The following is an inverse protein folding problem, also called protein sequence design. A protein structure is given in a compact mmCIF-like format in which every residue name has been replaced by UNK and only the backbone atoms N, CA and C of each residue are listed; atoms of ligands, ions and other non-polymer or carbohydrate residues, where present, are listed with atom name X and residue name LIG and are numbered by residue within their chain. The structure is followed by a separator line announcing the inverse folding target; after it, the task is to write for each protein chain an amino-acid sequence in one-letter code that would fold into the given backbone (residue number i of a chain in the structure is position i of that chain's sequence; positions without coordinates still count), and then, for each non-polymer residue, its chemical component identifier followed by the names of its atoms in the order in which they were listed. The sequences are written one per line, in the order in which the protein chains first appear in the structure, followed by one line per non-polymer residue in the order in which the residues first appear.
data_IF_690030123386
#
_entry.id   IF_690030123386
#
_cell.length_a   1.000
_cell.length_b   1.000
_cell.length_c   1.000
_cell.angle_alpha   90.00
_cell.angle_beta   90.00
_cell.angle_gamma   90.00
#
_symmetry.space_group_name_H-M   'P 1'
#
loop_
_entity.id
_entity.type
_entity.pdbx_description
1 polymer ?
#
# COMPACT_ATOMS: atom_id res chain seq x y z
N UNK A 1 17.70 -1.43 24.11
CA UNK A 1 17.83 -2.54 23.61
C UNK A 1 17.96 -2.35 21.87
N UNK A 2 18.76 -2.77 21.20
CA UNK A 2 18.70 -3.14 19.55
C UNK A 2 20.25 -1.98 18.63
N UNK A 3 21.31 -1.91 19.30
CA UNK A 3 22.28 -1.01 18.78
C UNK A 3 23.14 -2.30 18.09
N UNK A 4 22.85 -3.43 18.58
CA UNK A 4 23.29 -4.69 17.70
C UNK A 4 22.71 -5.46 16.47
N UNK A 5 21.55 -4.98 15.68
CA UNK A 5 20.59 -5.35 15.05
C UNK A 5 20.54 -4.46 13.96
N UNK A 6 21.59 -3.08 14.14
CA UNK A 6 21.82 -2.65 12.55
C UNK A 6 22.54 -2.35 11.92
N UNK A 7 23.09 -3.46 11.49
CA UNK A 7 24.41 -3.69 10.68
C UNK A 7 24.63 -2.47 9.52
N UNK A 8 23.09 -1.99 8.92
CA UNK A 8 23.06 -0.53 7.92
C UNK A 8 22.16 -0.15 8.02
N UNK A 9 22.02 1.02 7.79
CA UNK A 9 21.35 2.09 7.67
C UNK A 9 21.14 2.76 6.05
N UNK A 10 19.50 3.58 6.12
CA UNK A 10 19.11 3.64 4.89
C UNK A 10 18.99 5.31 5.55
N UNK A 11 19.51 6.39 5.05
CA UNK A 11 19.36 7.98 5.16
C UNK A 11 19.20 8.93 3.97
N UNK A 12 18.51 9.80 4.37
CA UNK A 12 18.15 11.10 3.41
C UNK A 12 19.81 11.53 3.61
N UNK A 13 20.31 12.24 4.73
CA UNK A 13 21.12 12.66 5.34
C UNK A 13 22.80 11.72 6.10
N UNK A 14 23.93 12.04 5.83
CA UNK A 14 24.84 11.43 6.88
C UNK A 14 24.64 11.37 7.94
N UNK A 15 24.82 9.89 8.81
CA UNK A 15 24.54 10.03 10.66
C UNK A 15 25.78 10.26 10.75
N UNK A 16 25.36 11.44 11.75
CA UNK A 16 26.97 10.83 13.12
C UNK A 16 27.10 9.98 14.17
N UNK A 17 27.39 8.90 13.27
CA UNK A 17 27.56 7.82 13.25
C UNK A 17 28.94 6.71 12.57
N UNK A 18 29.43 5.49 13.59
CA UNK A 18 30.29 4.69 12.69
C UNK A 18 29.93 3.60 11.92
N UNK A 19 28.88 3.76 12.24
CA UNK A 19 27.46 2.47 11.43
C UNK A 19 27.13 2.77 9.85
N UNK A 20 28.22 1.60 9.46
CA UNK A 20 27.81 1.74 7.89
C UNK A 20 26.26 2.09 7.20
N UNK A 21 26.39 2.95 6.25
CA UNK A 21 24.98 3.53 5.67
C UNK A 21 25.23 3.99 4.69
N UNK A 22 23.48 4.07 3.86
CA UNK A 22 23.68 4.18 2.66
C UNK A 22 22.74 4.95 2.39
N UNK A 23 22.98 6.20 1.57
CA UNK A 23 22.15 7.03 1.30
C UNK A 23 21.60 6.70 0.35
N UNK A 24 20.13 7.21 0.43
CA UNK A 24 18.96 7.64 -0.63
C UNK A 24 18.50 8.76 -0.75
N UNK A 25 17.59 8.94 -2.07
CA UNK A 25 16.92 10.27 -2.12
C UNK A 25 15.57 10.65 -1.24
N UNK A 26 15.22 8.91 -1.07
CA UNK A 26 14.04 9.15 -0.29
C UNK A 26 13.98 8.09 0.69
N UNK A 27 14.10 7.88 1.81
CA UNK A 27 13.99 6.57 2.97
C UNK A 27 12.76 5.83 2.96
N UNK A 28 11.66 6.69 2.71
CA UNK A 28 10.25 6.12 2.87
C UNK A 28 10.30 5.26 1.22
N UNK A 29 10.58 5.86 0.56
CA UNK A 29 10.73 5.09 -0.96
C UNK A 29 11.55 3.44 -0.91
N UNK A 30 12.80 3.87 -0.57
CA UNK A 30 13.74 3.38 -0.13
C UNK A 30 13.26 1.86 0.59
N UNK A 31 13.04 2.32 1.61
CA UNK A 31 11.84 1.21 2.57
C UNK A 31 11.10 0.41 1.46
N UNK A 32 10.07 1.18 1.10
CA UNK A 32 8.99 0.06 0.68
C UNK A 32 9.75 -0.64 -0.77
N UNK A 33 10.59 -0.14 -1.49
CA UNK A 33 10.97 -0.98 -2.65
C UNK A 33 11.91 -2.10 -2.17
N UNK A 34 12.35 -2.28 -0.65
CA UNK A 34 13.46 -2.96 -0.36
C UNK A 34 12.72 -4.28 0.81
N UNK A 35 11.54 -3.50 1.41
CA UNK A 35 10.40 -4.53 1.79
C UNK A 35 9.63 -5.49 0.52
N UNK A 36 9.29 -4.85 -0.71
CA UNK A 36 9.04 -5.75 -1.70
C UNK A 36 10.00 -6.69 -1.99
N UNK A 37 11.05 -6.41 -2.33
CA UNK A 37 12.15 -7.14 -2.40
C UNK A 37 12.49 -8.34 -1.53
N UNK A 38 12.00 -8.19 -0.05
CA UNK A 38 12.54 -9.16 0.81
C UNK A 38 11.02 -9.92 0.92
N UNK A 39 10.16 -9.50 0.31
CA UNK A 39 8.97 -10.87 0.37
C UNK A 39 8.74 -11.48 -1.06
N UNK A 40 9.51 -11.15 -1.89
CA UNK A 40 9.96 -11.65 -3.32
C UNK A 40 8.93 -10.98 -4.38
N UNK A 41 8.45 -9.43 -4.07
CA UNK A 41 8.20 -9.20 -5.33
C UNK A 41 6.37 -9.55 -5.17
N UNK A 42 5.59 -9.48 -3.98
CA UNK A 42 4.46 -10.30 -3.94
C UNK A 42 3.20 -9.13 -5.23
N UNK A 43 3.33 -8.31 -4.93
CA UNK A 43 2.58 -8.22 -6.24
C UNK A 43 2.33 -8.01 -7.61
N UNK A 44 3.62 -8.51 -8.15
CA UNK A 44 3.69 -9.08 -9.44
C UNK A 44 3.08 -10.54 -9.48
N UNK A 45 2.63 -10.89 -8.34
CA UNK A 45 2.50 -12.42 -8.48
C UNK A 45 0.77 -12.28 -8.36
N UNK A 46 0.10 -10.97 -8.33
CA UNK A 46 -1.39 -10.91 -8.19
C UNK A 46 -1.60 -9.56 -9.27
N UNK A 47 -3.29 -10.12 -9.46
CA UNK A 47 -3.64 -8.55 -10.09
C UNK A 47 -4.28 -7.71 -8.65
N UNK A 48 -3.63 -6.40 -8.45
CA UNK A 48 -3.47 -5.50 -7.53
C UNK A 48 -4.49 -4.67 -8.22
N UNK A 49 -5.83 -4.55 -7.90
CA UNK A 49 -7.10 -3.39 -7.49
C UNK A 49 -6.23 -2.05 -6.64
N UNK A 50 -6.50 -0.83 -6.56
CA UNK A 50 -6.25 -0.02 -5.78
C UNK A 50 -7.54 0.90 -5.96
N UNK A 51 -8.39 1.19 -4.58
CA UNK A 51 -9.13 2.46 -4.38
C UNK A 51 -8.99 3.27 -4.24
N UNK A 52 -8.84 4.46 -4.50
CA UNK A 52 -8.59 5.48 -3.85
C UNK A 52 -9.99 6.75 -3.95
N UNK A 53 -9.70 7.73 -3.32
CA UNK A 53 -11.06 8.69 -2.99
C UNK A 53 -11.33 9.51 -1.74
N UNK A 54 -12.17 10.38 -1.50
CA UNK A 54 -12.53 10.72 -0.21
C UNK A 54 -13.17 9.66 0.35
N UNK A 55 -14.09 9.47 -0.09
CA UNK A 55 -15.67 8.75 0.63
C UNK A 55 -15.48 7.44 -0.40
N UNK A 56 -16.09 6.64 0.15
CA UNK A 56 -16.39 4.94 -0.84
C UNK A 56 -15.50 4.52 -1.26
N UNK A 57 -14.50 4.10 -0.29
CA UNK A 57 -13.50 3.39 -0.75
C UNK A 57 -14.03 1.67 0.15
N UNK A 58 -13.35 1.45 1.04
CA UNK A 58 -14.40 1.01 2.01
C UNK A 58 -15.18 0.07 1.13
N UNK A 59 -16.48 0.58 0.63
CA UNK A 59 -17.61 -0.12 0.15
C UNK A 59 -17.21 -0.88 -1.13
N UNK A 60 -16.69 0.36 -1.72
CA UNK A 60 -16.23 0.09 -3.48
C UNK A 60 -15.18 -1.58 -3.42
N UNK A 61 -13.97 -1.67 -2.34
CA UNK A 61 -13.37 -2.60 -1.94
C UNK A 61 -14.01 -3.92 -2.03
N UNK A 62 -15.07 -3.87 -0.52
CA UNK A 62 -15.64 -5.07 -0.95
C UNK A 62 -17.05 -5.51 -1.94
N UNK A 63 -17.20 -4.64 -2.53
CA UNK A 63 -17.88 -5.02 -3.67
C UNK A 63 -16.92 -5.56 -5.31
N UNK A 64 -16.10 -4.60 -5.19
CA UNK A 64 -14.80 -5.65 -6.02
C UNK A 64 -14.55 -6.57 -5.61
N UNK A 65 -13.94 -7.37 -4.31
CA UNK A 65 -13.68 -8.59 -3.84
C UNK A 65 -14.99 -9.17 -3.63
N UNK A 66 -16.05 -9.22 -3.50
CA UNK A 66 -17.32 -10.08 -3.67
C UNK A 66 -17.83 -10.27 -5.21
N UNK A 67 -17.35 -9.56 -6.07
CA UNK A 67 -17.55 -9.51 -7.84
C UNK A 67 -16.79 -10.68 -8.18
N UNK A 68 -15.28 -10.18 -7.61
CA UNK A 68 -14.17 -11.42 -8.46
C UNK A 68 -14.74 -12.64 -7.77
N UNK A 69 -15.02 -12.58 -6.16
CA UNK A 69 -15.33 -14.00 -6.06
C UNK A 69 -16.72 -15.17 -6.39
N UNK A 70 -16.77 -14.23 -6.91
CA UNK A 70 -18.27 -14.28 -7.12
C UNK A 70 -18.47 -14.86 -8.74
N UNK A 71 -17.53 -14.29 -9.85
CA UNK A 71 -17.91 -13.77 -11.21
C UNK A 71 -16.53 -14.97 -11.56
N UNK A 72 -15.79 -15.14 -10.90
CA UNK A 72 -14.24 -16.10 -10.90
C UNK A 72 -13.99 -16.80 -10.43
N UNK A 73 -14.68 -16.90 -9.07
CA UNK A 73 -14.54 -18.48 -8.51
C UNK A 73 -12.92 -18.04 -7.68
N UNK A 74 -12.57 -16.67 -7.86
CA UNK A 74 -10.86 -16.31 -6.91
C UNK A 74 -10.93 -16.17 -5.98
N UNK A 75 -9.90 -16.51 -5.25
CA UNK A 75 -9.40 -16.16 -3.86
C UNK A 75 -8.70 -14.55 -4.09
N UNK A 76 -9.42 -13.86 -3.19
CA UNK A 76 -9.29 -12.39 -3.26
C UNK A 76 -8.77 -11.98 -1.53
N UNK A 77 -7.57 -11.30 -1.61
CA UNK A 77 -7.35 -10.53 -0.41
C UNK A 77 -7.66 -9.21 -0.54
N UNK A 78 -7.71 -8.73 0.41
CA UNK A 78 -8.17 -7.40 0.87
C UNK A 78 -7.53 -6.40 2.15
N UNK A 79 -6.84 -5.16 1.84
CA UNK A 79 -6.58 -4.24 2.86
C UNK A 79 -7.19 -3.00 2.72
N UNK A 80 -7.57 -2.81 3.78
CA UNK A 80 -8.77 -1.73 4.05
C UNK A 80 -8.96 -1.05 5.58
N UNK A 81 -9.70 -0.38 5.60
CA UNK A 81 -10.28 0.71 7.13
C UNK A 81 -10.60 -0.23 8.09
N UNK A 82 -11.74 -1.50 7.97
CA UNK A 82 -11.99 -2.15 8.42
C UNK A 82 -11.27 -3.64 9.15
N UNK A 83 -10.72 -4.06 8.42
CA UNK A 83 -9.82 -4.69 8.33
C UNK A 83 -9.56 -5.00 7.21
N UNK A 84 -8.23 -6.56 7.40
CA UNK A 84 -7.68 -6.98 6.24
C UNK A 84 -8.16 -8.21 5.94
N UNK A 85 -8.28 -8.91 5.13
CA UNK A 85 -8.65 -10.19 4.81
C UNK A 85 -7.47 -11.13 3.88
N UNK A 86 -7.02 -12.10 4.20
CA UNK A 86 -6.75 -13.15 3.23
C UNK A 86 -7.38 -13.62 2.47
N UNK A 87 -7.99 -14.09 1.51
CA UNK A 87 -9.45 -14.92 1.49
C UNK A 87 -10.73 -14.64 2.33
N UNK A 88 -10.48 -15.89 3.13
CA UNK A 88 -11.51 -16.23 4.29
C UNK A 88 -10.87 -15.16 5.61
N UNK A 89 -9.56 -15.37 6.03
CA UNK A 89 -9.03 -15.13 7.20
C UNK A 89 -8.86 -13.37 7.65
N UNK A 90 -9.82 -12.94 8.85
CA UNK A 90 -9.35 -11.82 8.88
C UNK A 90 -8.36 -11.14 9.78
N UNK A 91 -7.49 -10.41 9.53
CA UNK A 91 -6.74 -9.66 10.43
C UNK A 91 -7.13 -8.29 10.58
N UNK A 92 -6.88 -7.97 11.98
CA UNK A 92 -7.28 -6.64 12.01
C UNK A 92 -6.32 -5.62 11.79
N UNK A 93 -6.76 -4.22 11.49
CA UNK A 93 -6.06 -3.23 10.99
C UNK A 93 -5.84 -2.12 12.32
N UNK A 94 -5.09 -1.18 12.25
CA UNK A 94 -5.21 -0.07 12.84
C UNK A 94 -5.32 1.31 12.00
N UNK A 95 -5.14 0.98 10.80
CA UNK A 95 -5.18 1.97 9.77
C UNK A 95 -5.59 1.57 7.99
N UNK A 96 -6.27 2.26 7.22
CA UNK A 96 -6.86 2.31 5.73
C UNK A 96 -5.81 1.88 5.01
N UNK A 97 -4.81 2.31 5.08
CA UNK A 97 -3.53 1.76 4.03
C UNK A 97 -2.24 1.44 5.41
N UNK A 98 -2.03 -0.03 5.74
CA UNK A 98 -0.91 -0.06 6.66
C UNK A 98 0.67 0.46 6.15
N UNK A 99 1.95 0.59 6.25
CA UNK A 99 2.88 0.98 6.38
C UNK A 99 3.43 0.17 5.39
N UNK A 100 4.45 0.43 4.61
CA UNK A 100 5.16 -0.41 3.69
C UNK A 100 5.49 -1.61 3.51
N UNK A 101 5.75 -2.38 4.51
CA UNK A 101 6.59 -3.55 5.06
C UNK A 101 5.37 -4.32 5.72
N UNK A 102 4.24 -3.72 5.85
CA UNK A 102 3.11 -4.52 6.51
C UNK A 102 2.14 -4.70 5.45
N UNK A 103 2.01 -3.22 4.28
CA UNK A 103 1.44 -3.75 3.20
C UNK A 103 1.90 -5.32 2.45
N UNK A 104 3.75 -5.05 1.88
CA UNK A 104 4.13 -6.26 1.46
C UNK A 104 4.33 -7.48 1.98
N UNK A 105 3.97 -7.49 3.40
CA UNK A 105 3.97 -8.73 4.04
C UNK A 105 2.55 -9.66 4.11
N UNK A 106 1.53 -8.77 3.75
CA UNK A 106 -0.40 -8.99 3.73
C UNK A 106 -0.51 -9.65 2.10
N UNK A 107 0.76 -8.66 1.27
CA UNK A 107 0.69 -9.16 -0.18
C UNK A 107 1.29 -10.84 -0.45
N UNK A 108 2.11 -11.10 0.38
CA UNK A 108 3.16 -12.13 0.42
C UNK A 108 1.98 -13.24 1.08
N UNK A 109 1.00 -13.05 2.10
CA UNK A 109 0.67 -14.05 3.06
C UNK A 109 -0.35 -14.14 2.13
N UNK A 110 -1.05 -13.54 1.04
CA UNK A 110 -1.93 -13.26 0.26
C UNK A 110 -1.90 -14.07 -0.74
N UNK A 111 -0.24 -14.17 -1.36
CA UNK A 111 0.41 -15.12 -2.10
C UNK A 111 0.59 -16.92 -1.68
N UNK A 112 0.69 -16.49 -0.96
CA UNK A 112 1.01 -17.89 -0.16
C UNK A 112 -0.53 -18.57 0.21
N UNK A 113 -1.05 -17.91 0.57
CA UNK A 113 -2.92 -18.14 0.78
C UNK A 113 -3.34 -18.94 -0.67
N UNK A 114 -2.93 -18.49 -1.89
CA UNK A 114 -3.29 -18.96 -3.63
C UNK A 114 -4.46 -17.65 -4.08
N UNK A 115 -4.23 -16.79 -3.14
CA UNK A 115 -5.39 -15.12 -3.30
C UNK A 115 -4.43 -15.37 -5.29
N UNK A 116 -5.32 -15.06 -6.28
CA UNK A 116 -5.06 -14.36 -7.28
C UNK A 116 -4.97 -12.67 -7.39
N UNK A 117 -5.97 -12.50 -6.51
CA UNK A 117 -5.87 -10.75 -6.72
C UNK A 117 -6.23 -10.21 -5.37
N UNK A 118 -5.73 -8.56 -5.83
CA UNK A 118 -5.76 -8.26 -4.18
C UNK A 118 -6.10 -6.82 -4.39
N UNK A 119 -7.22 -6.44 -3.53
CA UNK A 119 -8.01 -5.29 -3.74
C UNK A 119 -7.52 -4.66 -2.61
N UNK A 120 -7.62 -3.68 -2.54
CA UNK A 120 -6.74 -2.24 -1.15
C UNK A 120 -7.33 -0.75 -1.69
N UNK A 121 -7.70 -0.28 -0.24
CA UNK A 121 -7.89 0.80 -0.16
C UNK A 121 -6.66 1.62 -0.18
N UNK A 122 -6.40 2.81 -1.25
CA UNK A 122 -4.92 3.76 -0.84
C UNK A 122 -5.69 4.88 -0.77
N UNK A 123 -5.10 4.94 0.70
CA UNK A 123 -5.40 6.60 0.98
C UNK A 123 -4.04 7.87 0.24
N UNK A 124 -4.68 8.93 0.63
CA UNK A 124 -3.79 10.28 0.14
C UNK A 124 -2.54 10.35 0.79
N UNK A 125 -2.89 10.00 1.75
CA UNK A 125 -1.44 9.88 2.90
C UNK A 125 -0.69 8.37 2.67
N UNK A 126 -1.00 7.85 2.31
CA UNK A 126 -0.29 6.11 1.78
C UNK A 126 0.52 6.86 0.56
N UNK A 127 -0.33 7.09 -0.32
CA UNK A 127 0.37 7.83 -1.80
C UNK A 127 1.84 8.68 -1.21
N UNK A 128 1.19 9.55 -0.61
CA UNK A 128 2.67 10.79 -0.25
C UNK A 128 3.47 10.05 0.44
N UNK A 129 3.33 9.31 1.29
CA UNK A 129 4.06 8.50 2.16
C UNK A 129 4.66 7.33 1.81
N UNK A 130 4.68 6.86 0.21
CA UNK A 130 5.13 6.05 -0.35
C UNK A 130 5.04 4.58 0.19
N UNK A 131 3.85 4.63 0.69
CA UNK A 131 3.60 3.20 1.39
C UNK A 131 3.05 2.05 0.57
N UNK A 132 2.83 2.42 -1.01
CA UNK A 132 2.45 1.85 -2.15
C UNK A 132 3.44 1.48 -2.91
N UNK A 133 4.86 2.33 -2.78
CA UNK A 133 6.18 2.07 -3.61
C UNK A 133 6.01 0.66 -3.72
N UNK A 134 6.56 0.26 -5.36
CA UNK A 134 6.65 -1.07 -5.47
C UNK A 134 5.83 -2.11 -5.89
N UNK A 135 4.09 -1.23 -5.34
CA UNK A 135 3.18 -2.11 -5.86
C UNK A 135 2.86 -1.64 -7.26
N UNK A 136 2.78 -2.56 -8.40
CA UNK A 136 1.80 -2.55 -9.58
C UNK A 136 0.76 -2.24 -10.01
N UNK A 137 -0.36 -1.54 -10.15
CA UNK A 137 -1.79 -1.85 -9.77
C UNK A 137 -2.25 -1.98 -11.22
N UNK A 138 -3.27 -3.03 -11.45
CA UNK A 138 -3.95 -3.35 -12.81
C UNK A 138 -5.00 -2.26 -12.87
N UNK A 139 -5.40 -2.17 -11.88
CA UNK A 139 -6.54 -1.12 -11.91
C UNK A 139 -6.39 0.34 -10.78
N UNK A 140 -6.27 1.16 -11.55
CA UNK A 140 -6.90 2.15 -10.38
C UNK A 140 -8.49 2.65 -10.48
N UNK A 141 -8.92 2.78 -9.45
CA UNK A 141 -10.78 3.56 -9.43
C UNK A 141 -10.04 4.53 -8.61
N UNK A 142 -10.98 5.70 -8.82
CA UNK A 142 -11.03 7.12 -8.25
C UNK A 142 -12.74 6.55 -8.07
N UNK A 143 -13.06 7.18 -6.39
CA UNK A 143 -14.44 6.94 -6.74
C UNK A 143 -15.09 8.38 -6.43
N UNK A 144 -14.60 9.80 -5.56
CA UNK A 144 -15.16 11.32 -5.84
C UNK A 144 -13.64 11.86 -5.14
N UNK A 145 -14.10 13.36 -5.27
CA UNK A 145 -13.00 14.00 -4.39
C UNK A 145 -14.34 15.28 -3.84
N UNK A 146 -14.44 15.36 -2.69
CA UNK A 146 -14.69 16.24 -1.73
C UNK A 146 -13.73 16.75 -0.25
N UNK A 147 -14.09 17.89 0.05
CA UNK A 147 -13.57 18.44 0.57
C UNK A 147 -13.13 17.59 1.86
N UNK A 148 -11.69 17.04 2.27
CA UNK A 148 -11.40 16.54 3.74
C UNK A 148 -10.02 16.43 3.70
N UNK A 149 -9.15 16.20 5.02
CA UNK A 149 -7.52 16.03 4.62
C UNK A 149 -6.61 17.30 4.15
N UNK A 150 -7.38 18.41 4.58
CA UNK A 150 -6.61 19.89 4.08
C UNK A 150 -5.46 20.35 5.42
N UNK A 151 -6.00 19.67 6.40
CA UNK A 151 -4.96 20.36 7.47
C UNK A 151 -3.47 19.53 6.99
N UNK A 152 -3.58 18.31 6.10
CA UNK A 152 -2.55 17.74 5.64
C UNK A 152 -1.49 17.93 4.10
N UNK A 153 -3.16 18.09 3.38
CA UNK A 153 -2.21 18.19 1.78
C UNK A 153 -2.41 20.15 1.62
N UNK A 154 -3.24 21.07 2.63
CA UNK A 154 -3.10 22.41 2.15
C UNK A 154 -4.13 22.85 1.30
N UNK A 155 -4.10 22.38 0.18
CA UNK A 155 -5.09 22.62 -0.80
C UNK A 155 -5.94 21.40 -1.55
N UNK A 156 -6.99 21.79 -2.00
CA UNK A 156 -7.79 20.67 -2.43
C UNK A 156 -6.91 20.38 -4.11
N UNK A 157 -6.01 20.69 -4.45
CA UNK A 157 -5.78 20.90 -5.64
C UNK A 157 -4.40 19.73 -5.27
N UNK A 158 -3.64 19.47 -4.66
CA UNK A 158 -2.57 19.21 -3.63
C UNK A 158 -3.05 17.72 -3.54
N UNK A 159 -4.39 18.06 -2.65
CA UNK A 159 -5.35 16.70 -2.02
C UNK A 159 -5.92 15.97 -3.44
N UNK A 160 -6.34 16.47 -4.90
CA UNK A 160 -6.07 15.75 -5.39
C UNK A 160 -5.44 14.70 -6.76
N UNK A 161 -3.92 15.80 -6.24
CA UNK A 161 -2.74 15.31 -6.91
C UNK A 161 -2.25 13.88 -6.28
N UNK A 162 -2.52 14.57 -4.83
CA UNK A 162 -1.75 13.10 -4.30
C UNK A 162 -2.81 11.87 -4.71
N UNK A 163 -4.28 11.93 -4.92
CA UNK A 163 -5.33 10.97 -4.99
C UNK A 163 -4.85 10.51 -6.79
N UNK A 164 -4.08 11.33 -7.47
CA UNK A 164 -3.65 11.06 -8.87
C UNK A 164 -2.63 10.00 -9.25
N UNK A 165 -1.66 10.46 -8.17
CA UNK A 165 -0.30 9.16 -7.91
C UNK A 165 -0.70 7.69 -8.54
N UNK A 166 -2.11 7.42 -8.02
CA UNK A 166 -2.25 6.18 -8.17
C UNK A 166 -2.72 5.23 -9.60
N UNK A 167 -3.52 6.94 -10.40
CA UNK A 167 -3.36 6.68 -11.74
C UNK A 167 -1.98 6.53 -12.69
N UNK A 168 -0.99 7.11 -11.98
CA UNK A 168 0.19 6.93 -12.51
C UNK A 168 0.56 6.19 -12.28
N UNK A 169 0.36 5.16 -11.21
CA UNK A 169 0.94 3.65 -10.56
C UNK A 169 0.36 2.61 -11.58
N UNK A 170 -1.16 2.64 -11.97
CA UNK A 170 -1.53 1.72 -12.91
C UNK A 170 -1.57 1.75 -14.14
N UNK A 171 -0.90 0.50 -14.63
CA UNK A 171 -0.98 0.46 -16.17
C UNK A 171 -0.68 -1.04 -16.61
#
# INVERSE_FOLDING_TARGET
VGSEMCIRDRCEHPPETEIPYILVPDAHKALALCAAVWYGTPAGKLTVVGVTGTNGKTTTTYLIKQLLERTKGAKVGLIGTNQNLISDKTIPTDRTTPDALTVQRLLAQMVDAGCTYAVMEVSSHALMQSRVEGIRFRVGVFTNLTQDHLDYHGTMEEYYLAKRMLADMSR
#
